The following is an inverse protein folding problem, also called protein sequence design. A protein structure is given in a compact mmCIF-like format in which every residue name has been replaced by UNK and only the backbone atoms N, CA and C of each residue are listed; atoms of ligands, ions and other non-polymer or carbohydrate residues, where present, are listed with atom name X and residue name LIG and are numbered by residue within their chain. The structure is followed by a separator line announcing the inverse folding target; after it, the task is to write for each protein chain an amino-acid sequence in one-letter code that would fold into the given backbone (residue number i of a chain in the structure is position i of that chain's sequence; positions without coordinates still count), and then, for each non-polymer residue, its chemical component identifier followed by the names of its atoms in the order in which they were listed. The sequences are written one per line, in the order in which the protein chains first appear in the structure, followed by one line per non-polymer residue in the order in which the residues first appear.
data_IF_734383380635
#
_entry.id   IF_734383380635
#
_cell.length_a   1.000
_cell.length_b   1.000
_cell.length_c   1.000
_cell.angle_alpha   90.00
_cell.angle_beta   90.00
_cell.angle_gamma   90.00
#
_symmetry.space_group_name_H-M   'P 1'
#
loop_
_entity.id
_entity.type
_entity.pdbx_description
1 polymer ?
#
# COMPACT_ATOMS: atom_id res chain seq x y z
N UNK A 1 0.57 10.76 -58.59
CA UNK A 1 0.96 10.26 -57.64
C UNK A 1 1.01 10.59 -56.12
N UNK A 2 -0.21 12.02 -56.04
CA UNK A 2 -0.31 12.74 -54.84
C UNK A 2 -1.03 11.83 -53.95
N UNK A 3 -2.32 11.16 -54.32
CA UNK A 3 -3.77 11.60 -53.59
C UNK A 3 -3.57 10.38 -52.67
N UNK A 4 -2.50 9.35 -52.98
CA UNK A 4 -2.40 7.90 -51.36
C UNK A 4 -1.37 8.49 -50.42
N UNK A 5 -0.77 9.70 -50.58
CA UNK A 5 -0.27 10.30 -49.53
C UNK A 5 -0.97 10.56 -48.19
N UNK A 6 -1.61 11.63 -48.19
CA UNK A 6 -3.28 12.25 -47.58
C UNK A 6 -3.62 11.19 -46.77
N UNK A 7 -4.42 10.24 -47.32
CA UNK A 7 -4.82 8.89 -46.63
C UNK A 7 -4.13 8.32 -45.08
N UNK A 8 -2.56 8.27 -46.17
CA UNK A 8 -1.82 7.34 -44.73
C UNK A 8 -1.79 8.23 -43.86
N UNK A 9 -1.30 9.59 -44.11
CA UNK A 9 -1.37 10.64 -42.51
C UNK A 9 -2.27 10.75 -42.07
N UNK A 10 -3.75 10.16 -42.25
CA UNK A 10 -4.88 10.58 -41.26
C UNK A 10 -5.02 9.43 -40.31
N UNK A 11 -4.33 8.22 -40.95
CA UNK A 11 -4.74 7.12 -40.34
C UNK A 11 -3.77 7.16 -39.11
N UNK A 12 -2.28 7.87 -39.43
CA UNK A 12 -1.07 7.71 -38.77
C UNK A 12 -1.80 8.99 -37.33
N UNK A 13 -2.46 10.07 -37.65
CA UNK A 13 -2.77 10.73 -36.58
C UNK A 13 -3.55 10.00 -35.65
N UNK A 14 -4.76 8.95 -36.28
CA UNK A 14 -5.86 8.30 -35.45
C UNK A 14 -5.10 7.61 -34.56
N UNK A 15 -3.97 6.84 -34.90
CA UNK A 15 -3.06 6.42 -34.10
C UNK A 15 -2.45 6.93 -32.81
N UNK A 16 -1.78 7.81 -33.29
CA UNK A 16 -1.34 8.68 -32.12
C UNK A 16 -2.36 9.60 -31.29
N UNK A 17 -4.00 9.05 -31.68
CA UNK A 17 -4.62 9.73 -30.19
C UNK A 17 -5.28 8.37 -29.41
N UNK A 18 -4.68 7.22 -30.46
CA UNK A 18 -4.90 6.13 -29.44
C UNK A 18 -4.21 5.69 -28.60
N UNK A 19 -3.07 6.57 -27.75
CA UNK A 19 -1.87 6.72 -27.28
C UNK A 19 -2.28 6.57 -25.41
N UNK A 20 -3.08 5.55 -24.82
CA UNK A 20 -2.26 5.02 -23.80
C UNK A 20 -2.92 5.96 -22.55
N UNK A 21 -4.25 5.45 -22.27
CA UNK A 21 -4.67 5.74 -21.01
C UNK A 21 -4.02 4.69 -19.80
N UNK A 22 -3.10 5.16 -19.29
CA UNK A 22 -2.20 5.07 -18.11
C UNK A 22 -3.36 5.03 -16.71
N UNK A 23 -4.38 4.63 -16.78
CA UNK A 23 -5.30 5.33 -15.55
C UNK A 23 -4.00 4.56 -14.06
N UNK A 24 -3.45 5.98 -13.91
CA UNK A 24 -2.95 5.14 -12.51
C UNK A 24 -3.95 6.37 -11.08
N UNK A 25 -4.07 5.20 -10.45
CA UNK A 25 -4.88 5.50 -9.56
C UNK A 25 -4.44 6.74 -8.14
N UNK A 26 -5.18 7.67 -8.50
CA UNK A 26 -4.32 9.01 -7.24
C UNK A 26 -5.11 9.01 -6.12
N UNK A 27 -4.92 8.53 -5.08
CA UNK A 27 -4.98 8.78 -3.82
C UNK A 27 -4.18 9.25 -2.51
N UNK A 28 -4.52 9.82 -1.74
CA UNK A 28 -3.85 10.20 -0.64
C UNK A 28 -3.70 9.02 0.60
N UNK A 29 -3.07 8.75 1.60
CA UNK A 29 -2.71 8.30 2.55
C UNK A 29 -2.32 9.18 3.61
N UNK A 30 -2.63 8.94 4.90
CA UNK A 30 -2.57 9.64 5.79
C UNK A 30 -2.01 8.59 7.49
N UNK A 31 -1.27 8.67 8.13
CA UNK A 31 -1.01 7.54 9.34
C UNK A 31 -1.37 8.71 10.58
N UNK A 32 -2.05 7.79 11.77
CA UNK A 32 -1.85 8.28 12.85
C UNK A 32 -1.90 6.72 14.02
N UNK A 33 -0.39 6.62 14.33
CA UNK A 33 0.61 5.73 15.19
C UNK A 33 0.81 6.34 16.83
N UNK A 34 -0.35 7.23 17.37
CA UNK A 34 -0.17 7.39 18.63
C UNK A 34 -0.50 6.49 19.47
N UNK A 35 -1.60 5.44 19.20
CA UNK A 35 -1.97 4.83 20.28
C UNK A 35 -1.15 3.56 20.12
N UNK A 36 -0.18 3.12 18.96
CA UNK A 36 0.58 2.30 18.27
C UNK A 36 1.31 1.12 19.21
N UNK A 37 2.22 2.06 20.21
CA UNK A 37 3.00 1.74 21.67
C UNK A 37 2.64 1.05 22.55
N UNK A 38 0.77 1.37 22.79
CA UNK A 38 0.20 0.64 23.68
C UNK A 38 -0.88 -0.29 23.54
N UNK A 39 -0.98 -0.18 22.31
CA UNK A 39 -2.44 -1.47 21.68
C UNK A 39 -1.62 -2.22 20.59
N UNK A 40 -0.60 -1.91 19.45
CA UNK A 40 -0.31 -2.70 18.22
C UNK A 40 -0.69 -2.19 17.67
N UNK A 41 -1.47 -1.04 17.64
CA UNK A 41 -2.73 -0.93 16.61
C UNK A 41 -2.43 0.52 16.17
N UNK A 42 -2.15 0.62 14.56
CA UNK A 42 -2.41 2.20 14.23
C UNK A 42 -3.84 2.33 13.26
N UNK A 43 -3.90 3.78 12.97
CA UNK A 43 -4.92 3.77 11.82
C UNK A 43 -4.38 4.74 10.68
N UNK A 44 -4.90 4.02 9.59
CA UNK A 44 -4.38 4.44 8.08
C UNK A 44 -5.41 5.02 7.35
N UNK A 45 -5.80 5.84 6.83
CA UNK A 45 -6.53 6.71 6.04
C UNK A 45 -6.36 6.97 4.90
N UNK A 46 -7.19 6.29 3.58
CA UNK A 46 -6.53 6.13 2.49
C UNK A 46 -8.02 7.39 1.83
N UNK A 47 -7.38 8.44 1.28
CA UNK A 47 -8.65 9.32 0.56
C UNK A 47 -8.10 8.90 -0.85
N UNK A 48 -9.40 8.50 -1.71
CA UNK A 48 -9.52 9.10 -2.84
C UNK A 48 -9.10 10.09 -3.84
N UNK A 49 -8.43 10.78 -4.27
CA UNK A 49 -8.42 11.83 -4.96
C UNK A 49 -8.44 11.91 -6.58
N UNK A 50 -9.07 10.83 -7.00
CA UNK A 50 -9.52 11.00 -8.57
C UNK A 50 -10.95 10.76 -8.55
N UNK A 51 -10.81 11.55 -9.94
CA UNK A 51 -12.08 11.71 -10.63
C UNK A 51 -13.00 10.35 -10.49
N UNK A 52 -12.21 9.65 -10.69
CA UNK A 52 -12.95 7.60 -10.64
C UNK A 52 -12.72 7.03 -9.13
N UNK A 53 -13.73 6.15 -9.05
CA UNK A 53 -13.70 5.42 -8.17
C UNK A 53 -12.52 4.25 -8.26
N UNK A 54 -11.87 3.32 -6.92
CA UNK A 54 -11.21 2.05 -7.41
C UNK A 54 -11.54 1.37 -6.30
N UNK A 55 -11.22 0.42 -6.08
CA UNK A 55 -11.40 -0.73 -5.15
C UNK A 55 -10.26 -0.84 -4.13
N UNK A 56 -10.71 -0.70 -2.98
CA UNK A 56 -9.39 -1.17 -1.84
C UNK A 56 -10.34 -2.40 -1.08
N UNK A 57 -9.14 -3.23 -0.52
CA UNK A 57 -9.38 -4.19 0.53
C UNK A 57 -10.89 -3.78 1.60
N UNK A 58 -11.19 -4.22 2.32
CA UNK A 58 -12.23 -3.80 2.98
C UNK A 58 -11.60 -3.79 4.41
N UNK A 59 -10.33 -4.96 4.79
CA UNK A 59 -9.60 -5.24 5.68
C UNK A 59 -8.37 -4.62 5.35
N UNK A 60 -7.24 -4.57 6.24
CA UNK A 60 -6.34 -5.28 5.88
C UNK A 60 -5.46 -5.90 7.33
N UNK A 61 -4.83 -7.11 6.71
CA UNK A 61 -4.54 -7.97 7.48
C UNK A 61 -2.68 -8.39 6.80
N UNK A 62 -2.47 -9.54 7.88
CA UNK A 62 -1.40 -10.46 6.95
C UNK A 62 -1.49 -11.13 5.74
N UNK A 63 -2.59 -11.43 5.15
CA UNK A 63 -3.21 -12.33 4.53
C UNK A 63 -2.88 -11.12 2.85
N UNK A 64 -3.51 -9.83 3.15
CA UNK A 64 -3.37 -8.88 1.86
C UNK A 64 -2.70 -7.93 2.21
N UNK A 65 -1.61 -7.87 3.25
CA UNK A 65 -0.80 -6.93 3.48
C UNK A 65 0.58 -7.57 3.65
N UNK A 66 2.69 -6.96 2.91
CA UNK A 66 3.43 -6.95 3.19
C UNK A 66 3.95 -6.15 4.31
N UNK A 67 5.00 -6.47 4.79
CA UNK A 67 6.08 -5.60 5.61
C UNK A 67 6.80 -5.27 4.13
N UNK A 68 7.26 -3.93 3.60
CA UNK A 68 8.28 -4.02 2.80
C UNK A 68 9.48 -3.82 3.90
N UNK A 69 9.52 -2.50 4.35
CA UNK A 69 10.82 -1.76 5.59
C UNK A 69 10.14 -2.05 6.52
N UNK A 70 10.90 -2.84 7.53
CA UNK A 70 11.41 -2.60 8.92
C UNK A 70 12.20 -1.59 9.64
N UNK A 71 12.33 -0.64 10.39
CA UNK A 71 13.97 -0.43 11.08
C UNK A 71 13.70 -0.22 12.05
N UNK A 72 14.97 -0.10 12.86
CA UNK A 72 14.63 0.28 14.33
C UNK A 72 15.88 1.18 14.74
N UNK A 73 15.50 2.11 15.56
CA UNK A 73 16.65 3.17 15.91
C UNK A 73 17.56 2.61 16.64
N UNK A 74 18.69 3.16 16.75
CA UNK A 74 20.10 2.57 17.07
C UNK A 74 20.70 4.56 17.45
N UNK A 75 20.10 4.22 19.26
CA UNK A 75 20.38 5.73 20.11
C UNK A 75 21.96 5.60 19.70
N UNK A 76 22.92 5.42 19.52
CA UNK A 76 24.75 5.64 19.05
C UNK A 76 24.82 6.22 17.62
N UNK A 77 24.51 6.04 16.85
CA UNK A 77 24.58 6.44 15.46
C UNK A 77 23.64 7.54 15.43
N UNK A 78 21.98 7.93 16.27
CA UNK A 78 21.32 8.51 16.06
C UNK A 78 20.23 8.83 14.50
N UNK A 79 20.41 7.05 14.28
CA UNK A 79 19.92 6.52 12.47
C UNK A 79 18.91 5.41 13.08
N UNK A 80 18.21 5.35 11.91
CA UNK A 80 17.32 3.99 11.49
C UNK A 80 18.23 2.95 11.20
N UNK A 81 17.93 1.90 11.58
CA UNK A 81 18.94 0.59 10.51
C UNK A 81 17.94 0.14 10.05
N UNK A 82 18.17 -0.69 9.01
CA UNK A 82 17.41 -1.87 8.26
C UNK A 82 17.62 -2.91 9.49
N UNK A 83 16.10 -3.56 9.72
CA UNK A 83 16.57 -5.34 10.42
C UNK A 83 15.98 -6.05 8.91
N UNK A 84 16.89 -7.58 9.27
CA UNK A 84 16.29 -8.60 8.48
C UNK A 84 14.74 -9.23 8.68
N UNK A 85 14.12 -8.61 7.61
CA UNK A 85 12.54 -9.52 8.32
C UNK A 85 12.90 -11.03 8.06
N UNK A 86 12.66 -11.51 8.41
CA UNK A 86 11.97 -13.27 8.74
C UNK A 86 11.25 -13.57 6.97
N UNK A 87 11.83 -14.34 6.72
CA UNK A 87 10.85 -15.22 5.33
C UNK A 87 10.33 -16.50 6.06
N UNK A 88 9.23 -15.32 5.96
CA UNK A 88 7.98 -16.79 6.71
C UNK A 88 7.08 -17.39 5.43
N UNK A 89 6.74 -18.20 5.35
CA UNK A 89 5.56 -18.40 3.98
C UNK A 89 4.23 -18.35 4.86
N UNK A 90 3.11 -17.50 4.80
CA UNK A 90 1.93 -17.03 5.38
C UNK A 90 1.09 -17.81 4.07
N UNK A 91 0.22 -18.98 5.13
CA UNK A 91 -0.93 -19.97 4.73
C UNK A 91 -2.18 -18.98 4.80
N UNK A 92 -2.35 -18.33 3.74
CA UNK A 92 -3.94 -17.62 3.52
C UNK A 92 -4.96 -18.59 2.03
N UNK A 93 -4.81 -19.70 2.04
CA UNK A 93 -5.38 -20.00 0.94
C UNK A 93 -7.21 -20.12 1.50
N UNK A 94 -7.71 -20.03 2.51
CA UNK A 94 -8.62 -19.92 3.00
C UNK A 94 -9.39 -18.41 2.80
N UNK A 95 -8.06 -17.25 2.86
CA UNK A 95 -8.79 -16.33 2.96
C UNK A 95 -9.12 -15.36 1.99
N UNK A 96 -10.57 -15.26 1.50
CA UNK A 96 -10.96 -14.41 0.87
C UNK A 96 -10.99 -13.29 0.99
N UNK A 97 -9.85 -12.72 -0.31
CA UNK A 97 -9.99 -11.04 -0.02
C UNK A 97 -11.46 -10.26 -0.54
N UNK A 98 -12.32 -9.65 0.59
CA UNK A 98 -13.14 -8.69 0.20
C UNK A 98 -12.76 -7.45 -0.29
N UNK A 99 -13.06 -6.76 -1.56
CA UNK A 99 -12.46 -5.17 -2.06
C UNK A 99 -14.52 -4.38 -1.69
N UNK A 100 -13.98 -3.34 -1.09
CA UNK A 100 -14.87 -2.26 -1.28
C UNK A 100 -14.44 -0.84 -2.20
N UNK A 101 -15.67 -0.75 -3.22
CA UNK A 101 -15.49 0.93 -3.65
C UNK A 101 -15.41 1.78 -3.07
N UNK A 102 -13.79 2.59 -3.23
CA UNK A 102 -13.82 3.80 -2.78
C UNK A 102 -13.62 4.99 -3.98
N UNK A 103 -15.31 5.43 -3.43
CA UNK A 103 -15.80 7.04 -4.18
C UNK A 103 -15.12 7.93 -4.43
N UNK A 104 -14.90 8.76 -5.79
CA UNK A 104 -13.90 10.30 -5.58
C UNK A 104 -14.39 11.07 -3.95
N UNK A 105 -13.71 11.69 -4.10
CA UNK A 105 -12.86 12.05 -2.51
C UNK A 105 -13.80 11.80 -1.67
N UNK A 106 -13.70 10.34 -1.37
CA UNK A 106 -14.10 9.75 -0.48
C UNK A 106 -13.19 8.94 0.85
N UNK A 107 -12.64 8.74 1.79
CA UNK A 107 -11.96 8.22 2.52
C UNK A 107 -12.06 6.99 2.99
N UNK A 108 -11.58 6.22 3.51
CA UNK A 108 -11.82 4.46 4.33
C UNK A 108 -10.45 4.91 5.08
N UNK A 109 -11.32 4.65 6.54
CA UNK A 109 -9.89 4.16 7.70
C UNK A 109 -10.07 2.70 8.05
N UNK A 110 -8.35 2.54 8.19
CA UNK A 110 -8.36 1.05 8.47
C UNK A 110 -8.05 1.49 10.00
N UNK A 111 -8.23 0.38 11.00
CA UNK A 111 -7.78 -0.09 12.17
C UNK A 111 -6.68 -1.12 11.81
N UNK A 112 -5.41 -0.92 11.82
CA UNK A 112 -4.39 -2.24 11.07
C UNK A 112 -3.61 -2.48 12.76
N UNK A 113 -3.75 -3.87 12.95
CA UNK A 113 -3.42 -4.42 13.72
C UNK A 113 -1.65 -5.48 13.56
N UNK A 114 -0.81 -4.30 13.73
CA UNK A 114 0.43 -4.58 13.02
C UNK A 114 1.25 -5.15 13.84
N UNK A 115 0.56 -5.58 15.64
CA UNK A 115 1.17 -6.58 16.97
C UNK A 115 1.05 -8.24 16.11
N UNK A 116 -0.07 -7.95 16.00
CA UNK A 116 -0.94 -9.25 15.91
C UNK A 116 0.17 -9.71 14.26
N UNK A 117 -0.29 -8.99 13.83
CA UNK A 117 1.09 -9.12 12.14
C UNK A 117 2.52 -9.49 12.40
N UNK A 118 3.09 -8.70 13.01
CA UNK A 118 4.53 -8.95 13.19
C UNK A 118 4.62 -10.12 14.34
N UNK A 119 3.78 -10.60 15.22
CA UNK A 119 3.77 -11.76 15.91
C UNK A 119 4.05 -12.92 14.56
N UNK A 120 3.29 -13.34 13.66
CA UNK A 120 3.60 -13.66 12.82
C UNK A 120 4.95 -13.79 11.84
N UNK A 121 4.76 -12.46 11.13
CA UNK A 121 5.91 -11.92 10.37
C UNK A 121 7.46 -11.72 11.01
N UNK A 122 7.46 -11.87 12.19
CA UNK A 122 8.86 -11.68 12.99
C UNK A 122 9.11 -13.08 13.97
N UNK A 123 8.96 -12.41 15.42
CA UNK A 123 8.63 -13.73 16.21
C UNK A 123 7.22 -13.50 17.21
N UNK A 124 6.81 -14.22 17.74
CA UNK A 124 5.32 -14.16 18.36
C UNK A 124 5.64 -13.30 19.56
N UNK A 125 6.54 -12.65 20.16
CA UNK A 125 6.85 -11.89 21.18
C UNK A 125 7.44 -10.94 20.80
N UNK A 126 7.36 -10.46 19.23
CA UNK A 126 8.28 -9.23 19.11
C UNK A 126 8.15 -7.61 19.38
N UNK A 127 6.58 -7.26 19.48
CA UNK A 127 5.62 -6.61 19.98
C UNK A 127 6.40 -6.23 21.47
N UNK A 128 6.51 -7.24 22.14
CA UNK A 128 6.98 -7.42 23.31
C UNK A 128 8.40 -6.75 23.74
N UNK A 129 9.06 -7.72 23.21
CA UNK A 129 10.63 -7.52 23.28
C UNK A 129 11.05 -6.17 22.86
N UNK A 130 10.57 -5.52 21.70
CA UNK A 130 10.47 -4.56 21.00
C UNK A 130 9.89 -3.05 21.99
N UNK A 131 9.51 -3.52 22.88
CA UNK A 131 8.49 -2.04 23.64
C UNK A 131 8.75 -0.67 24.14
N UNK A 132 10.07 -1.07 24.08
CA UNK A 132 10.90 -0.16 24.49
C UNK A 132 11.48 0.60 23.33
N UNK A 133 11.96 -0.20 22.70
CA UNK A 133 12.43 0.49 21.46
C UNK A 133 12.10 1.05 20.58
N UNK A 134 12.14 2.61 19.85
CA UNK A 134 11.87 3.15 18.64
C UNK A 134 11.80 2.61 17.22
N UNK A 135 11.16 2.13 16.93
CA UNK A 135 11.26 1.74 15.45
C UNK A 135 9.86 1.90 14.27
N UNK A 136 10.21 1.73 12.93
CA UNK A 136 9.31 2.16 11.74
C UNK A 136 9.45 1.74 10.95
N UNK A 137 8.13 1.50 10.11
CA UNK A 137 8.02 0.63 9.24
C UNK A 137 6.67 0.95 7.94
N UNK A 138 7.07 0.23 6.93
CA UNK A 138 6.11 0.62 5.58
C UNK A 138 5.73 -0.68 5.42
N UNK A 139 4.22 -0.63 4.93
CA UNK A 139 3.54 -1.52 4.64
C UNK A 139 3.04 -1.71 3.16
N UNK A 140 3.03 -2.56 2.53
CA UNK A 140 1.97 -2.40 1.47
C UNK A 140 1.40 -3.40 1.12
N UNK A 141 -0.24 -3.07 0.61
CA UNK A 141 -1.59 -3.96 0.07
C UNK A 141 -1.88 -3.44 -1.39
N UNK A 142 -2.68 -4.62 -2.27
CA UNK A 142 -2.67 -4.13 -3.30
C UNK A 142 -4.12 -3.45 -3.40
N UNK A 143 -3.90 -2.52 -4.43
CA UNK A 143 -5.05 -1.70 -4.54
C UNK A 143 -5.97 -2.33 -5.97
N UNK A 144 -7.14 -3.11 -5.74
CA UNK A 144 -7.92 -3.96 -6.03
C UNK A 144 -8.64 -3.41 -7.41
N UNK A 145 -7.75 -2.93 -8.52
CA UNK A 145 -8.79 -2.39 -9.79
C UNK A 145 -8.28 -3.43 -10.83
N UNK A 146 -8.93 -4.15 -11.35
CA UNK A 146 -9.41 -5.10 -12.52
C UNK A 146 -8.70 -4.53 -13.49
N UNK A 147 -8.83 -3.24 -13.88
CA UNK A 147 -9.08 -2.38 -14.95
C UNK A 147 -8.17 -1.22 -15.20
N UNK A 148 -8.01 -0.39 -14.00
CA UNK A 148 -7.37 1.10 -13.67
C UNK A 148 -6.70 1.56 -13.18
N UNK A 149 -5.96 0.93 -12.14
CA UNK A 149 -4.74 1.11 -11.63
C UNK A 149 -3.77 1.30 -12.16
N UNK A 150 -3.50 0.58 -13.26
CA UNK A 150 -2.40 0.74 -14.26
C UNK A 150 -1.32 -0.69 -13.51
N UNK A 151 0.15 0.00 -13.60
CA UNK A 151 1.30 -1.07 -12.94
C UNK A 151 1.03 -0.54 -11.33
N UNK A 152 0.43 0.52 -11.17
CA UNK A 152 -0.16 0.95 -9.83
C UNK A 152 -0.95 0.35 -8.98
N UNK A 153 -0.87 -1.18 -8.62
CA UNK A 153 -1.64 -2.14 -8.30
C UNK A 153 -1.14 -1.92 -6.56
N UNK A 154 -0.40 -1.26 -6.47
CA UNK A 154 0.02 -1.05 -5.13
C UNK A 154 0.16 0.02 -4.16
N UNK A 155 0.02 0.05 -3.15
CA UNK A 155 -0.44 1.18 -2.24
C UNK A 155 0.98 0.65 -1.30
N UNK A 156 1.76 1.52 -1.10
CA UNK A 156 2.59 1.85 -0.23
C UNK A 156 2.59 2.99 0.84
N UNK A 157 2.37 2.55 2.20
CA UNK A 157 2.36 3.92 3.56
C UNK A 157 3.92 4.15 3.45
N UNK A 158 3.42 5.51 4.27
CA UNK A 158 4.47 5.92 4.46
C UNK A 158 5.12 5.36 5.71
N UNK A 159 6.39 6.14 6.35
CA UNK A 159 6.59 5.76 7.70
C UNK A 159 5.83 5.66 8.84
N UNK A 160 5.44 4.56 9.05
CA UNK A 160 4.52 4.37 10.04
C UNK A 160 5.85 4.20 12.02
N UNK A 161 5.69 5.37 12.53
CA UNK A 161 6.37 5.71 13.62
C UNK A 161 5.92 4.48 14.91
N UNK A 162 6.66 3.90 15.84
CA UNK A 162 6.73 3.30 16.55
C UNK A 162 7.59 3.99 17.86
N UNK A 163 7.40 5.18 18.60
CA UNK A 163 7.98 5.94 19.66
C UNK A 163 8.03 5.52 21.02
#
# INVERSE_FOLDING_TARGET
MEFKMKKLFSFIIFMIYSSSFAQNCTYQVAINSENLKGTGKFKLTIKNTDSQSFKIPKKINLCNMRLIDLEMYNESKKSFEKINLAKKDIDCFDFKDKSIKLKPAKANIYTVDIKSDLAVLQSTDFFETFNDRKYRFKISFPLDSYARCGESNKLITDWVYKN
#
